data_IF_082994967271
#
_entry.id   IF_082994967271
#
_cell.length_a   1.000
_cell.length_b   1.000
_cell.length_c   1.000
_cell.angle_alpha   90.00
_cell.angle_beta   90.00
_cell.angle_gamma   90.00
#
_symmetry.space_group_name_H-M   'P 1'
#
loop_
_entity.id
_entity.type
_entity.pdbx_description
1 polymer ?
#
# COMPACT_ATOMS: atom_id res chain seq x y z
N UNK A 1 19.41 -18.92 26.12
CA UNK A 1 18.77 -17.86 25.96
C UNK A 1 17.17 -18.66 26.13
N UNK A 2 16.48 -18.29 27.06
CA UNK A 2 15.21 -18.85 27.44
C UNK A 2 14.28 -18.66 26.33
N UNK A 3 13.47 -19.86 25.63
CA UNK A 3 12.63 -19.90 24.71
C UNK A 3 11.45 -19.19 24.99
N UNK A 4 10.99 -19.06 26.48
CA UNK A 4 10.18 -18.25 26.94
C UNK A 4 10.20 -16.53 26.51
N UNK A 5 11.57 -16.20 26.97
CA UNK A 5 11.80 -14.78 26.57
C UNK A 5 11.38 -14.65 25.36
N UNK A 6 11.98 -15.31 24.21
CA UNK A 6 12.07 -15.43 23.04
C UNK A 6 10.45 -15.18 22.19
N UNK A 7 9.57 -15.64 23.00
CA UNK A 7 8.24 -16.13 22.62
C UNK A 7 7.48 -14.77 22.98
N UNK A 8 7.67 -14.65 24.12
CA UNK A 8 7.41 -13.39 25.06
C UNK A 8 7.47 -11.92 24.27
N UNK A 9 8.55 -11.95 23.38
CA UNK A 9 9.34 -11.09 22.51
C UNK A 9 8.71 -10.94 21.28
N UNK A 10 7.96 -11.63 20.71
CA UNK A 10 7.35 -12.55 19.38
C UNK A 10 5.99 -11.97 19.20
N UNK A 11 5.49 -12.08 20.57
CA UNK A 11 3.91 -11.69 20.99
C UNK A 11 4.16 -10.26 21.34
N UNK A 12 4.99 -9.28 21.70
CA UNK A 12 4.81 -8.12 21.58
C UNK A 12 5.00 -7.62 20.58
N UNK A 13 6.04 -8.28 19.85
CA UNK A 13 6.33 -7.57 18.22
C UNK A 13 4.83 -7.16 17.12
N UNK A 14 4.43 -8.66 17.48
CA UNK A 14 2.78 -8.71 16.66
C UNK A 14 1.49 -7.51 17.25
N UNK A 15 1.87 -7.63 18.70
CA UNK A 15 1.35 -6.83 19.05
C UNK A 15 1.27 -5.61 18.63
N UNK A 16 2.49 -5.23 18.89
CA UNK A 16 2.71 -3.73 18.40
C UNK A 16 2.17 -2.64 17.08
N UNK A 17 2.34 -4.62 15.85
CA UNK A 17 1.85 -3.63 14.45
C UNK A 17 0.32 -3.68 14.61
N UNK A 18 0.18 -4.48 15.56
CA UNK A 18 -1.59 -4.78 15.32
C UNK A 18 -2.16 -3.00 15.87
N UNK A 19 -1.28 -2.27 17.15
CA UNK A 19 -1.88 -1.74 17.43
C UNK A 19 -1.04 -0.79 16.75
N UNK A 20 0.22 -0.53 15.76
CA UNK A 20 0.30 0.51 15.00
C UNK A 20 -0.91 0.81 14.48
N UNK A 21 -1.36 -0.59 13.38
CA UNK A 21 -2.31 -0.07 12.37
C UNK A 21 -4.11 0.00 13.11
N UNK A 22 -4.04 -0.23 14.30
CA UNK A 22 -5.41 0.26 15.00
C UNK A 22 -4.99 1.97 14.74
N UNK A 23 -3.99 2.33 15.57
CA UNK A 23 -3.61 4.09 15.51
C UNK A 23 -4.30 4.61 14.35
N UNK A 24 -3.47 3.97 12.80
CA UNK A 24 -3.78 4.54 11.60
C UNK A 24 -4.83 4.31 11.17
N UNK A 25 -5.85 3.59 11.68
CA UNK A 25 -7.27 3.52 11.33
C UNK A 25 -7.95 4.58 12.33
N UNK A 26 -7.84 4.70 13.65
CA UNK A 26 -7.74 6.26 14.15
C UNK A 26 -7.80 7.52 13.55
N UNK A 27 -6.95 7.58 12.83
CA UNK A 27 -6.47 8.95 12.12
C UNK A 27 -5.14 9.30 13.28
N UNK A 28 -4.73 8.59 14.26
CA UNK A 28 -3.56 9.06 14.74
C UNK A 28 -2.31 8.39 14.45
N UNK A 29 -1.92 9.22 13.56
CA UNK A 29 -0.94 9.26 13.10
C UNK A 29 0.59 9.42 13.56
N UNK A 30 0.17 10.15 14.66
CA UNK A 30 1.25 10.58 16.08
C UNK A 30 1.89 9.15 16.30
N UNK A 31 0.88 8.81 17.10
CA UNK A 31 0.87 7.50 17.74
C UNK A 31 1.42 6.17 16.81
N UNK A 32 0.39 5.99 15.76
CA UNK A 32 1.20 5.24 14.32
C UNK A 32 2.46 5.10 14.27
N UNK A 33 3.01 6.08 13.68
CA UNK A 33 4.46 6.13 13.23
C UNK A 33 5.49 6.09 14.55
N UNK A 34 5.06 6.22 15.70
CA UNK A 34 6.14 5.81 17.27
C UNK A 34 6.07 4.33 17.06
N UNK A 35 4.72 3.94 17.43
CA UNK A 35 4.80 2.71 17.72
C UNK A 35 5.06 1.86 16.14
N UNK A 36 5.51 2.39 14.90
CA UNK A 36 6.12 1.02 13.73
C UNK A 36 7.72 1.62 13.65
N UNK A 37 7.79 2.79 14.51
CA UNK A 37 9.42 3.23 15.21
C UNK A 37 9.94 2.20 15.85
N UNK A 38 9.04 2.17 16.97
CA UNK A 38 9.62 1.03 17.95
C UNK A 38 9.53 -0.39 17.69
N UNK A 39 8.72 -0.61 16.72
CA UNK A 39 8.66 -2.10 16.25
C UNK A 39 9.83 -2.52 15.31
N UNK A 40 9.96 -1.43 14.68
CA UNK A 40 11.34 -1.57 13.45
C UNK A 40 12.62 -1.38 14.86
N UNK A 41 12.93 -0.61 15.57
CA UNK A 41 13.73 -0.62 16.64
C UNK A 41 13.93 -2.93 17.60
N UNK A 42 12.76 -3.15 17.65
CA UNK A 42 12.73 -4.03 18.37
C UNK A 42 12.88 -5.44 17.23
N UNK A 43 12.49 -5.29 15.53
CA UNK A 43 12.81 -6.38 14.94
C UNK A 43 13.62 -5.47 13.63
N UNK A 44 14.60 -4.98 13.30
CA UNK A 44 15.05 -4.33 12.14
C UNK A 44 15.03 -4.81 10.92
N UNK A 45 14.95 -6.45 10.94
CA UNK A 45 15.02 -7.02 9.75
C UNK A 45 13.87 -7.50 9.36
N UNK A 46 12.32 -7.39 10.25
CA UNK A 46 11.31 -7.62 9.93
C UNK A 46 10.76 -6.04 8.99
N UNK A 47 9.67 -6.81 7.69
CA UNK A 47 9.76 -5.08 7.03
C UNK A 47 8.15 -5.00 7.70
N UNK A 48 7.57 -5.37 8.25
CA UNK A 48 6.05 -5.16 9.10
C UNK A 48 5.73 -3.49 9.09
N UNK A 49 6.49 -3.26 10.14
CA UNK A 49 6.55 -1.81 10.46
C UNK A 49 7.17 -0.76 9.24
N UNK A 50 8.17 -1.07 8.24
CA UNK A 50 8.03 -0.33 6.93
C UNK A 50 6.68 -0.35 6.25
N UNK A 51 6.05 -1.54 6.15
CA UNK A 51 4.67 -1.34 5.49
C UNK A 51 3.70 -0.37 6.30
N UNK A 52 4.02 -0.27 7.30
CA UNK A 52 2.92 0.48 8.11
C UNK A 52 3.29 1.88 7.71
N UNK A 53 4.46 2.27 7.83
CA UNK A 53 4.70 3.89 7.59
C UNK A 53 4.78 3.80 6.14
N UNK A 54 4.88 2.87 5.45
CA UNK A 54 4.14 3.29 3.85
C UNK A 54 2.75 3.57 3.32
N UNK A 55 2.03 2.87 4.39
CA UNK A 55 0.54 2.88 4.48
C UNK A 55 0.37 4.53 5.17
N UNK A 56 1.05 4.93 6.04
CA UNK A 56 0.81 6.48 6.31
C UNK A 56 1.08 7.32 5.24
N UNK A 57 2.15 7.11 4.59
CA UNK A 57 2.45 7.77 3.84
C UNK A 57 1.77 7.72 2.53
N UNK A 58 0.81 6.69 2.11
CA UNK A 58 -0.24 6.44 1.13
C UNK A 58 -1.44 7.22 1.34
N UNK A 59 -1.46 6.86 2.59
CA UNK A 59 -2.93 8.07 3.41
C UNK A 59 -2.77 9.10 3.11
N UNK A 60 -1.31 9.70 3.70
CA UNK A 60 -1.44 11.54 2.92
C UNK A 60 -1.26 11.26 2.05
N UNK A 61 -1.23 10.51 0.49
CA UNK A 61 -0.80 10.56 -0.74
C UNK A 61 0.27 11.44 -1.03
N UNK A 62 1.25 10.89 -0.28
CA UNK A 62 2.61 11.46 -0.08
C UNK A 62 3.22 10.03 -0.80
N UNK A 63 2.47 10.14 -2.48
CA UNK A 63 2.85 8.91 -3.26
C UNK A 63 4.29 8.67 -3.44
N UNK A 64 5.12 9.59 -3.75
CA UNK A 64 6.90 9.20 -3.95
C UNK A 64 7.55 9.07 -2.49
N UNK A 65 7.21 8.75 -1.83
CA UNK A 65 7.68 8.40 -0.37
C UNK A 65 7.41 7.29 0.04
N UNK A 66 5.89 6.70 -0.51
CA UNK A 66 5.16 5.40 -0.14
C UNK A 66 5.77 4.54 -1.43
N UNK A 67 5.91 5.17 -2.46
CA UNK A 67 6.48 4.36 -3.81
C UNK A 67 7.68 3.73 -3.28
N UNK A 68 8.81 4.38 -2.35
CA UNK A 68 10.00 4.85 -2.06
C UNK A 68 10.30 3.43 -0.62
N UNK A 69 9.57 3.68 0.15
CA UNK A 69 8.97 2.64 1.09
C UNK A 69 8.91 1.38 0.69
N UNK A 70 7.56 0.89 -0.35
CA UNK A 70 7.63 -0.34 -0.23
C UNK A 70 8.25 -0.71 -1.32
N UNK A 71 8.89 -0.11 -2.34
CA UNK A 71 10.21 -0.79 -3.15
C UNK A 71 11.22 -1.01 -2.23
N UNK A 72 11.88 -0.43 -1.20
CA UNK A 72 12.39 -0.42 -0.43
C UNK A 72 12.57 -1.79 0.38
N UNK A 73 10.73 -2.06 0.70
CA UNK A 73 10.45 -3.31 1.11
C UNK A 73 10.97 -4.61 0.66
N UNK A 74 10.53 -4.57 -0.75
CA UNK A 74 11.11 -5.30 -1.86
C UNK A 74 12.26 -5.81 -2.18
N UNK A 75 12.95 -4.72 -2.04
CA UNK A 75 14.63 -5.06 -2.05
C UNK A 75 15.04 -6.29 -0.86
N UNK A 76 14.18 -5.88 0.12
CA UNK A 76 14.76 -7.31 0.89
C UNK A 76 13.89 -8.40 1.46
N UNK A 77 13.20 -8.12 0.95
CA UNK A 77 11.80 -8.99 0.80
C UNK A 77 10.82 -9.12 -0.19
N UNK A 78 11.68 -9.71 -1.21
CA UNK A 78 11.22 -9.74 -2.52
C UNK A 78 9.61 -10.58 -3.22
N UNK A 79 9.42 -10.75 -1.74
CA UNK A 79 7.86 -12.12 -1.66
C UNK A 79 6.87 -11.62 -1.01
N UNK A 80 6.93 -10.07 -0.71
CA UNK A 80 6.23 -9.74 0.27
C UNK A 80 5.59 -8.84 -1.00
N UNK A 81 4.28 -9.60 -0.83
CA UNK A 81 2.99 -9.86 -1.86
C UNK A 81 2.05 -8.54 -1.63
N UNK A 82 2.04 -8.04 -0.08
CA UNK A 82 1.62 -6.94 0.45
C UNK A 82 1.89 -5.55 0.47
N UNK A 83 3.24 -5.56 0.20
CA UNK A 83 4.19 -4.58 -0.28
C UNK A 83 3.93 -4.31 -1.65
N UNK A 84 4.16 -5.20 -2.60
CA UNK A 84 3.82 -5.67 -4.03
C UNK A 84 2.50 -4.75 -4.33
N UNK A 85 1.55 -4.82 -4.03
CA UNK A 85 -0.15 -4.95 -3.89
C UNK A 85 0.22 -3.37 -3.27
N UNK A 86 0.46 -2.67 -1.99
CA UNK A 86 0.46 -1.31 -2.22
C UNK A 86 1.50 -0.68 -2.82
N UNK A 87 2.75 -0.85 -3.75
CA UNK A 87 3.09 -0.18 -4.47
C UNK A 87 2.29 -0.45 -6.22
N UNK A 88 1.95 -1.76 -6.45
CA UNK A 88 0.60 -1.48 -7.90
C UNK A 88 -0.53 0.25 -7.33
N UNK A 89 -0.89 0.09 -6.17
CA UNK A 89 -1.84 0.93 -5.72
C UNK A 89 -1.24 2.21 -5.81
N UNK A 90 -0.02 2.64 -5.20
CA UNK A 90 1.00 3.55 -5.53
C UNK A 90 0.90 4.39 -7.20
N UNK A 91 1.48 3.14 -7.84
CA UNK A 91 1.18 2.95 -9.24
C UNK A 91 -0.28 3.45 -10.22
N UNK A 92 -0.95 3.25 -9.36
CA UNK A 92 -2.66 3.41 -10.06
C UNK A 92 -2.57 4.75 -9.72
N UNK A 93 -2.60 5.28 -8.67
CA UNK A 93 -2.20 7.02 -7.97
C UNK A 93 -1.44 7.58 -9.01
N UNK A 94 -0.67 7.03 -9.69
CA UNK A 94 0.23 8.07 -10.69
C UNK A 94 -0.35 7.67 -12.09
N UNK A 95 -0.84 8.86 -12.60
CA UNK A 95 -1.76 8.46 -14.24
C UNK A 95 -0.71 7.38 -15.29
N UNK A 96 0.56 8.48 -15.21
CA UNK A 96 1.35 8.08 -16.12
C UNK A 96 1.70 6.01 -16.12
N UNK A 97 1.44 5.86 -15.26
CA UNK A 97 2.25 4.48 -14.55
C UNK A 97 0.86 3.54 -14.35
N UNK A 98 -0.89 3.69 -14.53
CA UNK A 98 -1.79 3.40 -13.98
C UNK A 98 -2.10 1.66 -14.55
N UNK A 99 -1.20 2.03 -15.98
CA UNK A 99 -1.31 0.34 -16.71
C UNK A 99 -0.29 -0.80 -15.88
N UNK A 100 0.48 0.06 -15.85
CA UNK A 100 1.75 -0.83 -14.66
C UNK A 100 1.25 -1.15 -13.23
N UNK A 101 0.50 -0.44 -12.33
CA UNK A 101 0.05 -0.57 -11.48
C UNK A 101 -1.29 -1.47 -11.43
N UNK A 102 -1.68 -1.66 -12.40
CA UNK A 102 -3.10 -2.68 -12.52
C UNK A 102 -2.16 -4.28 -12.99
N UNK A 103 -1.20 -4.39 -13.81
CA UNK A 103 -0.86 -5.42 -14.13
C UNK A 103 0.25 -5.73 -13.35
N UNK A 104 0.46 -5.40 -11.97
CA UNK A 104 1.21 -5.68 -10.81
C UNK A 104 -0.29 -6.08 -9.64
N UNK A 105 -0.87 -5.90 -9.97
CA UNK A 105 -1.97 -5.89 -8.77
C UNK A 105 -2.81 -7.24 -9.07
N UNK A 106 -3.20 -7.38 -10.76
CA UNK A 106 -3.38 -8.68 -10.93
C UNK A 106 -2.43 -9.77 -10.79
N UNK A 107 -1.29 -9.81 -11.07
CA UNK A 107 0.31 -10.51 -11.20
C UNK A 107 -0.09 -10.99 -9.48
N UNK A 108 0.07 -10.44 -8.75
CA UNK A 108 0.23 -10.53 -7.20
C UNK A 108 -1.21 -11.24 -6.94
N UNK A 109 -2.37 -10.95 -7.16
CA UNK A 109 -3.49 -12.13 -6.81
C UNK A 109 -3.72 -13.32 -7.58
N UNK A 110 -2.73 -13.55 -8.57
CA UNK A 110 -2.63 -14.97 -8.93
C UNK A 110 -1.18 -15.36 -8.29
N UNK A 111 -0.38 -15.07 -7.66
CA UNK A 111 0.76 -15.83 -6.84
C UNK A 111 0.37 -15.69 -5.65
N UNK A 112 -0.36 -15.52 -5.05
CA UNK A 112 -0.19 -14.98 -3.71
C UNK A 112 -1.72 -16.19 -3.30
N UNK A 113 -1.70 -16.68 -1.92
CA UNK A 113 -3.25 -17.53 -1.11
C UNK A 113 -3.55 -16.89 -0.13
N UNK A 114 -2.93 -15.70 0.26
CA UNK A 114 -3.76 -15.04 1.36
C UNK A 114 -4.71 -14.33 0.84
N UNK A 115 -5.99 -14.37 1.63
CA UNK A 115 -6.95 -13.96 1.17
C UNK A 115 -7.33 -12.20 1.30
N UNK A 116 -6.30 -11.65 2.24
CA UNK A 116 -6.27 -10.30 2.21
C UNK A 116 -5.82 -9.11 1.57
N UNK A 117 -5.12 -9.85 0.88
CA UNK A 117 -4.30 -9.12 -0.45
C UNK A 117 -4.52 -9.37 -1.63
N UNK A 118 -5.40 -10.74 -1.56
CA UNK A 118 -6.20 -10.92 -2.70
C UNK A 118 -7.84 -9.84 -3.13
N UNK A 119 -7.90 -9.66 -1.90
CA UNK A 119 -8.97 -8.80 -1.73
C UNK A 119 -8.77 -7.20 -1.88
N UNK A 120 -7.52 -7.32 -1.39
CA UNK A 120 -7.09 -5.54 -1.38
C UNK A 120 -6.65 -5.32 -2.81
N UNK A 121 -6.25 -6.55 -3.18
CA UNK A 121 -6.12 -6.18 -4.91
C UNK A 121 -7.33 -6.35 -5.82
N UNK A 122 -8.09 -6.67 -5.79
CA UNK A 122 -9.46 -6.81 -6.15
C UNK A 122 -10.12 -5.40 -6.25
N UNK A 123 -10.40 -4.77 -4.77
CA UNK A 123 -11.20 -3.69 -4.49
C UNK A 123 -10.27 -2.91 -4.95
N UNK A 124 -9.19 -2.47 -5.13
CA UNK A 124 -7.88 -2.03 -5.90
C UNK A 124 -7.81 -1.78 -7.76
N UNK A 125 -8.27 -3.04 -7.83
CA UNK A 125 -8.41 -2.93 -9.35
C UNK A 125 -9.65 -2.25 -9.92
N UNK A 126 -11.09 -2.78 -8.93
CA UNK A 126 -12.46 -2.22 -9.52
C UNK A 126 -12.43 -0.85 -9.34
N UNK A 127 -11.84 -0.21 -8.48
CA UNK A 127 -11.55 1.15 -8.31
C UNK A 127 -11.00 2.11 -9.32
N UNK A 128 -9.72 1.20 -9.87
CA UNK A 128 -9.30 1.89 -11.24
C UNK A 128 -9.97 1.81 -12.50
N UNK A 129 -10.77 0.67 -12.23
CA UNK A 129 -11.35 0.42 -13.72
C UNK A 129 -12.87 1.65 -13.59
N UNK A 130 -13.36 1.71 -12.66
CA UNK A 130 -15.11 2.86 -12.43
C UNK A 130 -14.56 4.17 -12.75
N UNK A 131 -13.13 4.25 -11.48
CA UNK A 131 -12.91 5.45 -10.99
C UNK A 131 -11.82 6.37 -12.03
N UNK A 132 -10.85 5.89 -12.45
CA UNK A 132 -10.02 6.61 -12.87
C UNK A 132 -9.90 6.54 -14.55
N UNK A 133 -10.82 5.36 -15.25
CA UNK A 133 -10.92 5.18 -16.28
C UNK A 133 -11.64 6.01 -16.41
N UNK A 134 -12.97 6.42 -16.15
CA UNK A 134 -14.02 7.38 -16.18
C UNK A 134 -14.01 8.69 -16.27
N UNK A 135 -12.72 9.08 -15.95
CA UNK A 135 -11.96 10.49 -16.21
C UNK A 135 -12.20 10.89 -17.59
N UNK A 136 -12.54 10.03 -18.21
CA UNK A 136 -13.12 10.36 -19.38
C UNK A 136 -14.49 10.75 -19.73
N UNK A 137 -14.59 11.62 -19.17
CA UNK A 137 -16.26 12.26 -18.76
C UNK A 137 -16.35 13.26 -20.13
N UNK A 138 -17.71 13.89 -20.68
CA UNK A 138 -17.46 14.21 -22.19
C UNK A 138 -17.61 15.56 -22.86
N UNK A 139 -17.22 15.90 -21.52
CA UNK A 139 -16.81 17.68 -21.72
C UNK A 139 -15.59 18.39 -22.69
N UNK A 140 -15.54 17.90 -23.46
CA UNK A 140 -14.60 18.16 -24.45
C UNK A 140 -15.27 17.68 -26.02
N UNK A 141 -16.17 16.72 -25.78
CA UNK A 141 -16.45 16.37 -27.42
C UNK A 141 -17.54 16.90 -28.11
N UNK A 142 -17.64 18.23 -27.38
CA UNK A 142 -18.81 19.19 -28.11
C UNK A 142 -18.57 20.70 -28.41
N UNK A 143 -17.05 21.18 -28.46
CA UNK A 143 -16.56 22.22 -28.94
C UNK A 143 -15.51 22.35 -29.72
N UNK A 144 -15.81 21.07 -30.79
CA UNK A 144 -15.49 21.24 -32.42
C UNK A 144 -16.56 21.11 -32.96
N UNK A 145 -17.44 22.10 -33.88
CA UNK A 145 -18.58 22.15 -34.68
C UNK A 145 -18.70 23.09 -34.96
N UNK A 146 -18.91 24.60 -34.41
CA UNK A 146 -19.16 26.10 -34.96
C UNK A 146 -18.51 26.85 -35.45
N UNK A 147 -18.07 26.82 -36.38
CA UNK A 147 -16.77 28.13 -37.35
C UNK A 147 -17.28 27.85 -38.59
N UNK A 148 -18.22 27.54 -39.31
CA UNK A 148 -18.64 27.57 -40.20
C UNK A 148 -19.04 28.27 -41.22
N UNK A 149 -18.91 29.50 -41.61
CA UNK A 149 -20.34 30.29 -42.40
C UNK A 149 -20.45 31.83 -41.77
#
# INVERSE_FOLDING_TARGET
>A
MDEKIMQDFKDDFSLLIEAGFIAVKQLDEMSATRIFHAAEAISPSNQAPKIGLGYIALNKLEIKQATKIFEDVLKADPENHLAETFLGICLLLTKPKRKKGEKIIEEVIKKTDDPTVKNLGKISLEWADKDLKKEKSPFFASSQGMEEN
#
